data_IF_076682700883
#
_entry.id   IF_076682700883
#
_cell.length_a   1.000
_cell.length_b   1.000
_cell.length_c   1.000
_cell.angle_alpha   90.00
_cell.angle_beta   90.00
_cell.angle_gamma   90.00
#
_symmetry.space_group_name_H-M   'P 1'
#
loop_
_entity.id
_entity.type
_entity.pdbx_description
1 polymer ?
#
# COMPACT_ATOMS: atom_id res chain seq x y z
N UNK A 1 -29.72 1.70 -47.67
CA UNK A 1 -29.24 1.36 -45.89
C UNK A 1 -29.51 2.46 -45.11
N UNK A 2 -29.98 2.86 -44.30
CA UNK A 2 -29.91 4.10 -43.18
C UNK A 2 -29.20 3.36 -41.89
N UNK A 3 -28.38 3.81 -41.49
CA UNK A 3 -27.70 3.44 -40.22
C UNK A 3 -28.74 4.13 -39.07
N UNK A 4 -29.60 3.59 -37.92
CA UNK A 4 -30.23 4.59 -37.18
C UNK A 4 -28.86 4.74 -36.27
N UNK A 5 -28.22 5.65 -35.75
CA UNK A 5 -27.53 5.82 -34.63
C UNK A 5 -29.12 6.09 -33.51
N UNK A 6 -28.79 5.02 -32.44
CA UNK A 6 -29.68 5.07 -31.19
C UNK A 6 -28.70 5.71 -30.20
N UNK A 7 -29.20 7.12 -30.20
CA UNK A 7 -28.64 7.87 -29.17
C UNK A 7 -28.60 7.53 -27.66
N UNK A 8 -27.25 7.62 -27.38
CA UNK A 8 -26.95 6.57 -25.79
C UNK A 8 -27.97 7.50 -25.32
N UNK A 9 -28.81 6.92 -24.65
CA UNK A 9 -29.78 7.73 -23.08
C UNK A 9 -29.07 7.83 -22.21
N UNK A 10 -28.21 8.88 -21.39
CA UNK A 10 -27.54 8.83 -20.41
C UNK A 10 -28.19 8.73 -19.22
N UNK A 11 -29.44 8.66 -19.37
CA UNK A 11 -30.64 8.93 -17.57
C UNK A 11 -31.50 7.28 -17.57
N UNK A 12 -30.88 6.21 -18.44
CA UNK A 12 -30.51 4.63 -18.05
C UNK A 12 -29.68 3.99 -17.61
N UNK A 13 -27.95 4.82 -17.21
CA UNK A 13 -27.54 4.56 -16.21
C UNK A 13 -27.54 4.51 -15.00
N UNK A 14 -28.89 5.38 -14.37
CA UNK A 14 -28.93 5.11 -13.14
C UNK A 14 -29.48 3.87 -12.42
N UNK A 15 -29.70 2.59 -12.97
CA UNK A 15 -29.58 0.96 -12.80
C UNK A 15 -28.70 0.48 -12.55
N UNK A 16 -27.43 0.90 -12.61
CA UNK A 16 -26.49 -0.36 -12.22
C UNK A 16 -26.24 -0.60 -10.97
N UNK A 17 -27.54 -1.13 -10.12
CA UNK A 17 -27.70 -1.57 -8.57
C UNK A 17 -26.49 -2.55 -8.00
N UNK A 18 -25.72 -2.92 -9.01
CA UNK A 18 -24.57 -3.55 -8.44
C UNK A 18 -23.21 -2.88 -7.58
N UNK A 19 -23.48 -1.49 -8.07
CA UNK A 19 -22.21 -0.91 -7.72
C UNK A 19 -21.90 -0.22 -5.91
N UNK A 20 -23.85 0.24 -6.09
CA UNK A 20 -23.74 0.88 -4.74
C UNK A 20 -23.50 -0.05 -2.97
N UNK A 21 -23.96 -1.13 -3.56
CA UNK A 21 -23.60 -2.47 -2.41
C UNK A 21 -22.05 -2.32 -2.31
N UNK A 22 -21.76 -2.84 -3.20
CA UNK A 22 -19.93 -3.27 -3.47
C UNK A 22 -18.74 -2.13 -2.48
N UNK A 23 -19.15 -0.64 -3.35
CA UNK A 23 -18.63 0.07 -2.85
C UNK A 23 -19.09 0.87 -0.77
N UNK A 24 -20.38 0.40 -0.82
CA UNK A 24 -20.72 0.28 0.73
C UNK A 24 -20.29 -0.51 1.99
N UNK A 25 -20.12 -1.98 0.87
CA UNK A 25 -19.59 -3.11 1.80
C UNK A 25 -17.93 -2.73 1.99
N UNK A 26 -17.19 -2.32 1.10
CA UNK A 26 -15.84 -2.03 0.64
C UNK A 26 -15.44 -1.07 1.68
N UNK A 27 -16.11 0.10 2.12
CA UNK A 27 -16.12 1.14 2.92
C UNK A 27 -16.03 0.81 4.05
N UNK A 28 -17.01 -0.22 4.40
CA UNK A 28 -17.44 -0.72 5.96
C UNK A 28 -16.01 -1.90 6.64
N UNK A 29 -15.61 -2.28 5.51
CA UNK A 29 -14.65 -3.34 5.64
C UNK A 29 -13.22 -2.46 5.84
N UNK A 30 -13.43 -1.26 5.10
CA UNK A 30 -11.99 -0.25 5.57
C UNK A 30 -11.59 0.16 6.82
N UNK A 31 -13.37 0.38 7.11
CA UNK A 31 -13.53 1.86 8.50
C UNK A 31 -13.18 0.34 9.32
N UNK A 32 -13.41 -0.70 9.71
CA UNK A 32 -13.16 -2.19 10.26
C UNK A 32 -11.82 -2.25 10.55
N UNK A 33 -11.33 -2.30 9.35
CA UNK A 33 -9.81 -2.69 9.20
C UNK A 33 -9.03 -1.37 10.03
N UNK A 34 -9.48 -0.25 9.73
CA UNK A 34 -8.29 0.68 9.45
C UNK A 34 -8.70 1.14 11.74
N UNK A 35 -9.81 0.57 12.29
CA UNK A 35 -10.02 0.91 13.47
C UNK A 35 -9.21 -0.11 14.83
N UNK A 36 -9.00 -0.80 13.91
CA UNK A 36 -7.58 -2.25 14.47
C UNK A 36 -6.39 -1.33 15.10
N UNK A 37 -5.76 -0.88 16.17
CA UNK A 37 -4.84 -0.48 16.55
C UNK A 37 -3.03 -1.05 16.18
N UNK A 38 -3.52 -0.85 14.45
CA UNK A 38 -2.28 -0.53 13.97
C UNK A 38 -0.57 -0.08 14.37
N UNK A 39 0.24 0.06 14.39
CA UNK A 39 1.33 0.85 14.62
C UNK A 39 1.80 1.19 13.56
N UNK A 40 1.53 0.82 12.43
CA UNK A 40 2.11 1.33 10.77
C UNK A 40 1.09 0.25 9.72
N UNK A 41 0.94 0.83 9.01
CA UNK A 41 0.36 0.41 7.25
C UNK A 41 1.11 0.64 6.43
N UNK A 42 1.50 -0.50 5.76
CA UNK A 42 2.18 -0.22 4.61
C UNK A 42 1.66 -1.12 3.42
N UNK A 43 1.77 -0.43 2.24
CA UNK A 43 1.18 -0.46 1.38
C UNK A 43 1.86 -0.51 -0.64
N UNK A 44 1.69 -1.84 -1.22
CA UNK A 44 2.00 -1.44 -2.40
C UNK A 44 1.14 -1.03 -3.54
N UNK A 45 -0.62 -0.87 -3.04
CA UNK A 45 -1.29 -0.69 -4.01
C UNK A 45 -1.32 0.99 -4.21
N UNK A 46 -1.91 1.56 -5.36
CA UNK A 46 -1.58 2.69 -6.19
C UNK A 46 -2.55 3.54 -6.01
N UNK A 47 -3.85 3.26 -5.54
CA UNK A 47 -5.13 3.85 -5.44
C UNK A 47 -5.17 4.49 -3.88
N UNK A 48 -6.36 5.67 -4.35
CA UNK A 48 -6.26 6.59 -2.68
C UNK A 48 -7.58 6.20 -1.76
N UNK A 49 -7.91 4.68 -1.98
CA UNK A 49 -9.03 4.65 -1.08
C UNK A 49 -8.56 4.60 0.34
N UNK A 50 -7.38 3.71 0.96
CA UNK A 50 -7.13 4.13 2.54
C UNK A 50 -6.56 5.65 2.74
N UNK A 51 -6.05 6.39 1.36
CA UNK A 51 -5.68 7.82 1.87
C UNK A 51 -6.57 9.16 1.99
N UNK A 52 -7.69 8.47 1.28
CA UNK A 52 -9.15 9.17 1.34
C UNK A 52 -9.59 8.68 2.74
N UNK A 53 -9.44 8.08 3.70
CA UNK A 53 -9.96 7.67 4.72
C UNK A 53 -9.17 7.91 5.88
N UNK A 54 -7.95 8.15 6.27
CA UNK A 54 -6.67 8.13 6.96
C UNK A 54 -7.34 9.67 7.56
N UNK A 55 -7.64 10.60 7.50
CA UNK A 55 -7.86 12.04 7.76
C UNK A 55 -9.01 11.96 8.30
N UNK A 56 -10.05 11.15 7.59
CA UNK A 56 -11.71 11.21 8.74
C UNK A 56 -11.29 10.59 10.04
N UNK A 57 -10.49 9.56 10.18
CA UNK A 57 -10.12 8.57 11.54
C UNK A 57 -9.45 9.70 12.52
N UNK A 58 -8.87 10.64 12.61
CA UNK A 58 -7.99 11.73 13.23
C UNK A 58 -6.83 10.89 14.00
N UNK A 59 -6.22 9.67 13.41
CA UNK A 59 -5.39 8.85 13.75
C UNK A 59 -4.48 9.71 12.51
N UNK A 60 -3.03 9.66 13.87
CA UNK A 60 -1.58 10.39 13.13
C UNK A 60 -1.33 9.51 12.28
N UNK A 61 -1.47 9.54 11.24
CA UNK A 61 -0.88 8.38 10.06
C UNK A 61 0.12 9.44 8.81
N UNK A 62 1.11 10.01 9.27
CA UNK A 62 2.29 10.66 8.09
C UNK A 62 1.80 9.75 6.70
N UNK A 63 2.13 10.07 5.82
CA UNK A 63 1.77 9.59 4.03
C UNK A 63 3.03 9.70 3.78
N UNK A 64 3.89 8.69 3.13
CA UNK A 64 5.23 8.62 2.60
C UNK A 64 5.01 7.61 1.23
N UNK A 65 5.75 8.01 0.30
CA UNK A 65 6.39 7.27 -0.73
C UNK A 65 7.46 6.91 -1.10
N UNK A 66 7.78 6.12 -1.22
CA UNK A 66 9.28 5.26 -1.44
C UNK A 66 10.40 6.24 -2.42
N UNK A 67 10.15 6.95 -3.40
CA UNK A 67 11.02 7.43 -3.81
C UNK A 67 11.10 9.17 -2.96
N UNK A 68 10.58 9.55 -2.48
CA UNK A 68 10.96 10.23 -1.25
C UNK A 68 11.61 9.61 -0.38
N UNK A 69 12.70 8.55 -0.49
CA UNK A 69 13.39 8.06 0.77
C UNK A 69 14.29 8.56 1.57
N UNK A 70 14.60 9.56 1.10
CA UNK A 70 15.56 10.67 2.02
C UNK A 70 14.90 10.76 3.41
N UNK A 71 13.25 10.73 3.63
CA UNK A 71 12.96 10.56 5.02
C UNK A 71 12.63 9.08 5.27
N UNK A 72 13.08 8.18 4.95
CA UNK A 72 13.19 7.18 5.71
C UNK A 72 13.74 7.19 7.19
N UNK A 73 15.19 7.17 7.19
CA UNK A 73 15.75 7.93 8.55
C UNK A 73 14.46 8.15 9.51
N UNK A 74 13.84 9.14 9.15
CA UNK A 74 12.91 9.96 10.33
C UNK A 74 12.20 9.37 10.70
N UNK A 75 11.40 8.00 9.64
CA UNK A 75 10.06 7.36 9.96
C UNK A 75 10.82 6.44 11.09
N UNK A 76 12.18 6.11 11.16
CA UNK A 76 11.64 4.78 12.27
C UNK A 76 11.58 5.86 14.18
N UNK A 77 12.30 7.14 13.85
CA UNK A 77 11.72 7.50 15.05
C UNK A 77 10.38 8.15 15.33
N UNK A 78 9.84 8.13 14.47
CA UNK A 78 8.13 8.36 13.95
C UNK A 78 7.15 7.27 14.14
N UNK A 79 7.47 6.22 13.98
CA UNK A 79 7.09 4.75 14.52
C UNK A 79 6.68 4.94 16.86
N UNK A 80 7.69 5.77 16.77
CA UNK A 80 7.32 6.19 18.23
C UNK A 80 6.33 6.39 18.65
N UNK A 81 6.08 7.81 18.11
CA UNK A 81 4.96 8.95 18.40
C UNK A 81 3.86 8.93 17.14
N UNK A 82 4.21 8.61 16.10
CA UNK A 82 2.92 8.44 14.71
C UNK A 82 2.79 7.47 14.48
N UNK A 83 1.82 6.69 13.80
CA UNK A 83 1.63 5.61 12.74
C UNK A 83 2.43 6.02 11.46
N UNK A 84 2.95 5.49 10.93
CA UNK A 84 3.21 5.95 9.33
C UNK A 84 2.17 5.04 9.00
N UNK A 85 1.95 5.52 7.54
CA UNK A 85 1.10 4.66 6.05
C UNK A 85 2.31 5.54 5.19
N UNK A 86 2.68 3.70 4.89
CA UNK A 86 3.68 3.93 3.55
C UNK A 86 3.52 3.36 2.38
N UNK A 87 3.42 4.03 1.34
CA UNK A 87 3.18 3.60 -0.06
C UNK A 87 4.21 3.16 -1.08
N UNK A 88 4.83 1.95 -1.09
CA UNK A 88 6.01 1.59 -1.66
C UNK A 88 6.13 1.82 -2.78
N UNK A 89 5.39 1.21 -3.57
CA UNK A 89 5.20 1.31 -5.00
C UNK A 89 4.89 2.95 -5.49
N UNK A 90 4.31 3.60 -4.92
CA UNK A 90 3.88 5.18 -5.31
C UNK A 90 2.25 5.52 -4.84
N UNK A 91 1.46 6.17 -5.83
CA UNK A 91 0.33 6.38 -6.17
C UNK A 91 0.30 6.80 -7.36
N UNK A 92 -1.35 6.98 -7.55
CA UNK A 92 -1.68 7.25 -8.96
C UNK A 92 -1.42 8.70 -9.38
N UNK A 93 -1.62 9.25 -7.98
CA UNK A 93 -1.40 10.85 -8.66
C UNK A 93 0.71 11.24 -8.28
N UNK A 94 1.45 10.35 -7.74
CA UNK A 94 2.68 10.76 -7.37
C UNK A 94 3.68 10.90 -8.27
N UNK A 95 2.99 10.36 -9.61
CA UNK A 95 4.17 10.22 -11.10
C UNK A 95 5.05 9.20 -10.74
N UNK A 96 5.47 8.45 -9.21
CA UNK A 96 6.24 7.56 -9.36
C UNK A 96 5.89 5.89 -9.39
N UNK A 97 5.67 4.69 -10.05
CA UNK A 97 5.44 3.71 -9.87
C UNK A 97 6.35 2.57 -9.77
N UNK A 98 6.03 1.68 -9.36
CA UNK A 98 7.11 0.29 -9.01
C UNK A 98 6.58 -0.87 -9.91
N UNK A 99 6.66 -0.55 -11.17
CA UNK A 99 5.65 -2.19 -12.41
C UNK A 99 7.11 -2.57 -12.99
N UNK A 100 6.98 -3.67 -12.88
CA UNK A 100 8.06 -5.04 -13.70
C UNK A 100 9.08 -5.01 -12.64
N UNK A 101 10.00 -5.79 -13.14
CA UNK A 101 11.21 -6.42 -12.07
C UNK A 101 11.93 -5.82 -12.20
N UNK A 102 12.27 -5.05 -13.42
CA UNK A 102 13.69 -3.66 -13.35
C UNK A 102 13.48 -2.52 -12.41
N UNK A 103 12.13 -2.10 -12.27
CA UNK A 103 11.77 -0.98 -11.19
C UNK A 103 11.21 -1.59 -9.85
N UNK A 104 11.35 -3.08 -9.42
CA UNK A 104 11.66 -3.27 -8.13
C UNK A 104 12.72 -3.58 -7.81
N UNK A 105 13.69 -4.49 -8.46
CA UNK A 105 14.92 -4.36 -8.48
C UNK A 105 15.52 -2.63 -7.86
N UNK A 106 15.79 -1.76 -8.51
CA UNK A 106 15.86 -0.63 -8.05
C UNK A 106 15.36 -0.14 -6.78
N UNK A 107 14.83 -0.38 -7.10
CA UNK A 107 13.07 0.31 -5.60
C UNK A 107 13.93 -0.62 -4.08
N UNK A 108 13.68 -2.06 -3.98
CA UNK A 108 14.07 -3.02 -3.01
C UNK A 108 15.37 -3.50 -2.86
N UNK A 109 15.95 -3.69 -4.02
CA UNK A 109 17.94 -3.99 -4.47
C UNK A 109 18.48 -3.12 -3.98
N UNK A 110 18.55 -1.97 -5.00
CA UNK A 110 19.34 -0.81 -5.11
C UNK A 110 19.10 0.68 -4.47
N UNK A 111 18.04 0.27 -3.84
CA UNK A 111 17.80 1.19 -2.21
C UNK A 111 18.44 1.20 -1.17
N UNK A 112 19.28 1.20 -0.30
CA UNK A 112 19.51 0.77 0.53
C UNK A 112 18.50 1.43 1.71
N UNK A 113 18.07 3.02 1.60
CA UNK A 113 17.01 3.26 2.55
C UNK A 113 15.43 2.34 2.66
N UNK A 114 15.12 1.70 1.68
CA UNK A 114 14.14 1.05 1.33
C UNK A 114 14.37 -0.48 1.87
N UNK A 115 15.29 -0.92 1.80
CA UNK A 115 15.88 -2.39 2.38
C UNK A 115 16.09 -2.73 3.90
N UNK A 116 16.72 -1.22 4.47
CA UNK A 116 16.73 -1.08 5.48
C UNK A 116 15.60 -0.52 6.48
N UNK A 117 14.06 0.06 5.72
CA UNK A 117 13.35 0.28 6.20
C UNK A 117 12.11 -1.26 6.22
N UNK A 118 12.92 -2.17 5.49
CA UNK A 118 11.95 -3.44 5.39
C UNK A 118 12.62 -4.25 6.70
N UNK A 119 13.88 -4.76 6.47
CA UNK A 119 14.44 -5.06 7.79
C UNK A 119 14.12 -4.72 8.78
N UNK A 120 14.04 -3.33 9.45
CA UNK A 120 13.61 -2.95 10.62
C UNK A 120 12.42 -2.90 11.07
N UNK A 121 11.64 -2.91 10.07
CA UNK A 121 9.88 -2.94 9.94
C UNK A 121 9.99 -5.00 10.69
N UNK A 122 10.41 -5.55 9.61
CA UNK A 122 10.09 -6.83 9.71
C UNK A 122 10.94 -7.29 11.19
N UNK A 123 11.44 -6.81 11.87
CA UNK A 123 12.22 -7.20 12.89
C UNK A 123 11.78 -6.76 14.20
N UNK A 124 11.25 -5.52 13.99
CA UNK A 124 10.26 -4.77 15.47
C UNK A 124 8.72 -4.95 15.56
N UNK A 125 8.51 -5.44 14.17
CA UNK A 125 6.79 -5.55 14.36
C UNK A 125 5.98 -6.67 13.90
N UNK A 126 4.97 -7.40 14.54
CA UNK A 126 4.70 -8.63 13.84
C UNK A 126 3.52 -7.94 12.52
N UNK A 127 3.51 -8.45 11.51
CA UNK A 127 3.08 -8.19 9.72
C UNK A 127 2.33 -9.16 9.55
N UNK A 128 1.32 -8.40 9.74
CA UNK A 128 0.03 -9.16 9.19
C UNK A 128 -0.54 -8.25 7.66
N UNK A 129 -0.20 -9.70 6.78
CA UNK A 129 -0.37 -9.49 5.47
C UNK A 129 -1.91 -9.56 4.90
N UNK A 130 -2.27 -8.67 3.91
CA UNK A 130 -3.69 -8.57 3.76
C UNK A 130 -3.77 -8.13 1.94
N UNK A 131 -4.35 -8.91 1.50
CA UNK A 131 -4.47 -8.84 -0.27
C UNK A 131 -3.58 -9.31 -0.52
N UNK A 132 -2.59 -9.76 -0.41
CA UNK A 132 -1.35 -10.63 -0.96
C UNK A 132 -2.02 -12.09 -1.55
N UNK A 133 -1.22 -12.45 -2.66
CA UNK A 133 -1.35 -14.25 -3.10
C UNK A 133 0.28 -14.42 -2.32
N UNK A 134 0.24 -15.41 -1.59
CA UNK A 134 1.43 -16.25 -1.45
C UNK A 134 2.71 -15.81 -2.79
N UNK A 135 2.35 -16.08 -3.77
CA UNK A 135 3.05 -15.83 -4.75
C UNK A 135 4.18 -14.13 -4.74
N UNK A 136 3.71 -13.44 -3.98
CA UNK A 136 3.96 -11.93 -4.36
C UNK A 136 5.31 -12.20 -4.02
N UNK A 137 6.47 -11.51 -4.33
CA UNK A 137 7.98 -11.01 -4.45
C UNK A 137 8.08 -10.53 -3.06
N UNK A 138 7.33 -9.69 -2.16
CA UNK A 138 7.50 -9.80 -0.85
C UNK A 138 8.05 -10.85 0.09
N UNK A 139 7.18 -12.26 -0.47
CA UNK A 139 7.61 -13.02 0.55
C UNK A 139 8.85 -13.88 0.27
N UNK A 140 9.41 -13.44 -0.94
CA UNK A 140 10.93 -14.14 -1.30
C UNK A 140 12.08 -12.87 -0.61
N UNK A 141 11.75 -11.48 -0.89
CA UNK A 141 12.19 -10.16 0.14
C UNK A 141 12.31 -10.92 1.48
N UNK A 142 11.07 -11.31 1.90
CA UNK A 142 11.05 -11.78 3.69
C UNK A 142 12.06 -12.92 3.45
N UNK A 143 12.16 -14.10 2.76
CA UNK A 143 12.68 -15.19 2.55
C UNK A 143 14.35 -14.96 2.88
N UNK A 144 14.50 -14.00 1.84
CA UNK A 144 16.33 -13.39 1.26
C UNK A 144 16.66 -12.55 2.96
N UNK A 145 15.53 -11.63 3.17
CA UNK A 145 16.05 -10.90 4.66
C UNK A 145 16.63 -12.08 5.79
N UNK A 146 15.23 -12.73 6.00
CA UNK A 146 15.63 -14.17 7.02
C UNK A 146 16.73 -14.87 6.71
N UNK A 147 17.17 -15.24 5.54
CA UNK A 147 18.69 -16.22 5.17
C UNK A 147 19.58 -15.00 5.84
N UNK A 148 19.74 -14.02 5.39
CA UNK A 148 20.70 -13.17 6.04
C UNK A 148 20.88 -12.53 7.41
N UNK A 149 19.97 -13.34 8.17
CA UNK A 149 20.08 -12.81 9.83
C UNK A 149 20.04 -14.28 10.61
N UNK A 150 19.91 -15.61 9.79
CA UNK A 150 20.35 -16.82 10.42
C UNK A 150 21.31 -17.81 9.80
N UNK A 151 22.27 -17.32 8.89
CA UNK A 151 23.39 -17.52 8.23
C UNK A 151 24.87 -17.03 9.56
N UNK A 152 24.00 -15.94 9.94
CA UNK A 152 25.36 -15.76 11.11
C UNK A 152 24.02 -15.98 12.45
N UNK A 153 24.59 -17.37 13.30
CA UNK A 153 23.83 -16.84 14.81
C UNK A 153 25.31 -16.44 15.89
N UNK A 154 24.50 -15.44 16.68
CA UNK A 154 25.81 -14.90 17.71
C UNK A 154 26.75 -15.51 18.25
#
# INVERSE_FOLDING_TARGET
MRYNSKRFDRDNCKKAYVGSCGIKRMKKRLDNLLRIPWAGLITTNYDTLIDDWIPRQKKFYYKLYAPNAQNFGNIFLDFSNNKPFVKIHGSVDSGYYVLGTKSYEETYFSNPRISLFMQHVMLRFNLFFIGCSLEDEIFRLRADIMKKFYIYPP
#
